data_IF_407620937320
#
_entry.id   IF_407620937320
#
_cell.length_a   1.000
_cell.length_b   1.000
_cell.length_c   1.000
_cell.angle_alpha   90.00
_cell.angle_beta   90.00
_cell.angle_gamma   90.00
#
_symmetry.space_group_name_H-M   'P 1'
#
loop_
_entity.id
_entity.type
_entity.pdbx_description
1 polymer ?
#
# COMPACT_ATOMS: atom_id res chain seq x y z
N UNK A 1 -8.29 -7.48 -8.54
CA UNK A 1 -8.02 -8.26 -9.84
C UNK A 1 -9.10 -7.86 -10.37
N UNK A 2 -9.13 -7.74 -11.64
CA UNK A 2 -10.05 -8.02 -12.22
C UNK A 2 -10.52 -9.23 -12.94
N UNK A 3 -11.09 -10.38 -12.74
CA UNK A 3 -11.21 -11.31 -14.11
C UNK A 3 -11.06 -10.66 -15.46
N UNK A 4 -9.92 -11.70 -15.85
CA UNK A 4 -10.27 -11.83 -17.72
C UNK A 4 -8.91 -10.67 -17.79
N UNK A 5 -8.25 -9.82 -16.54
CA UNK A 5 -6.98 -9.11 -16.78
C UNK A 5 -5.93 -9.90 -17.09
N UNK A 6 -5.24 -9.84 -18.16
CA UNK A 6 -3.73 -10.64 -18.25
C UNK A 6 -3.14 -9.93 -17.04
N UNK A 7 -2.23 -10.76 -16.12
CA UNK A 7 -1.18 -10.24 -14.90
C UNK A 7 -0.07 -10.75 -15.32
N UNK A 8 0.27 -11.83 -16.44
CA UNK A 8 1.09 -12.20 -16.91
C UNK A 8 2.36 -11.08 -17.03
N UNK A 9 3.47 -11.42 -16.36
CA UNK A 9 4.50 -10.30 -16.13
C UNK A 9 4.63 -9.42 -15.62
N UNK A 10 3.74 -8.80 -14.82
CA UNK A 10 2.87 -7.71 -14.25
C UNK A 10 3.35 -7.35 -12.89
N UNK A 11 3.79 -6.62 -12.51
CA UNK A 11 4.34 -6.37 -10.79
C UNK A 11 4.18 -5.41 -10.69
N UNK A 12 3.11 -5.40 -9.42
CA UNK A 12 2.54 -3.97 -8.88
C UNK A 12 3.37 -3.51 -7.87
N UNK A 13 3.51 -2.82 -7.76
CA UNK A 13 4.33 -1.61 -6.54
C UNK A 13 3.84 -1.30 -5.64
N UNK A 14 3.59 -1.37 -4.07
CA UNK A 14 2.43 -1.15 -3.66
C UNK A 14 2.95 -0.55 -2.08
N UNK A 15 2.78 0.52 -1.75
CA UNK A 15 3.41 1.27 -0.71
C UNK A 15 2.55 1.64 0.43
N UNK A 16 2.35 1.48 1.40
CA UNK A 16 2.19 1.80 3.21
C UNK A 16 2.41 2.69 3.91
N UNK A 17 1.40 3.21 4.52
CA UNK A 17 2.00 4.27 5.82
C UNK A 17 2.07 5.50 5.58
N UNK A 18 2.10 5.69 4.36
CA UNK A 18 2.55 7.67 3.30
C UNK A 18 1.58 8.48 3.34
N UNK A 19 1.55 9.41 3.30
CA UNK A 19 2.61 10.15 2.61
C UNK A 19 3.98 10.04 3.67
N UNK A 20 5.23 10.71 3.67
CA UNK A 20 6.32 11.32 4.32
C UNK A 20 7.30 11.74 3.97
N UNK A 21 8.50 11.73 4.43
CA UNK A 21 9.71 12.50 4.18
C UNK A 21 9.88 12.16 3.03
N UNK A 22 9.87 10.50 2.56
CA UNK A 22 10.19 10.17 1.21
C UNK A 22 9.88 9.96 0.39
N UNK A 23 8.61 10.21 0.19
CA UNK A 23 7.82 10.01 -1.19
C UNK A 23 7.82 10.79 -2.10
N UNK A 24 8.23 12.09 -1.67
CA UNK A 24 8.54 13.31 -3.12
C UNK A 24 9.62 12.29 -3.63
N UNK A 25 10.73 12.09 -3.08
CA UNK A 25 11.99 11.16 -4.38
C UNK A 25 11.60 10.17 -4.67
N UNK A 26 10.76 9.36 -4.04
CA UNK A 26 10.41 8.08 -4.46
C UNK A 26 9.39 8.36 -5.87
N UNK A 27 8.33 9.32 -5.70
CA UNK A 27 7.36 10.12 -6.47
C UNK A 27 8.10 10.23 -7.81
N UNK A 28 9.44 10.58 -7.93
CA UNK A 28 10.74 11.37 -8.77
C UNK A 28 10.96 9.93 -9.40
N UNK A 29 11.16 9.56 -8.81
CA UNK A 29 12.03 8.15 -9.61
C UNK A 29 10.90 7.24 -10.35
N UNK A 30 9.95 6.86 -9.93
CA UNK A 30 8.51 6.82 -10.11
C UNK A 30 8.20 7.37 -11.69
N UNK A 31 8.03 8.52 -11.71
CA UNK A 31 8.03 9.56 -12.64
C UNK A 31 9.21 9.31 -14.02
N UNK A 32 10.44 9.62 -13.45
CA UNK A 32 11.63 9.28 -13.97
C UNK A 32 11.39 8.17 -15.04
N UNK A 33 11.11 6.51 -14.83
CA UNK A 33 10.83 5.20 -15.47
C UNK A 33 9.68 5.27 -16.26
N UNK A 34 8.30 6.35 -15.95
CA UNK A 34 7.47 6.62 -16.36
C UNK A 34 6.63 5.47 -15.80
N UNK A 35 6.57 4.75 -14.59
CA UNK A 35 6.24 3.55 -13.62
C UNK A 35 4.72 3.82 -13.01
N UNK A 36 3.61 3.06 -12.75
CA UNK A 36 2.45 3.76 -11.60
C UNK A 36 2.86 3.12 -10.58
N UNK A 37 2.06 3.15 -9.21
CA UNK A 37 2.18 2.52 -8.10
C UNK A 37 1.06 2.28 -7.88
N UNK A 38 0.71 1.73 -6.40
CA UNK A 38 -0.34 2.31 -5.65
C UNK A 38 0.14 2.37 -4.17
N UNK A 39 -0.76 3.95 -3.51
CA UNK A 39 0.18 4.10 -2.60
C UNK A 39 -1.63 4.23 -1.75
N UNK A 40 -1.42 2.63 -0.27
CA UNK A 40 -2.11 3.06 0.66
C UNK A 40 -2.07 3.91 1.58
N UNK A 41 -2.77 5.02 1.20
CA UNK A 41 -2.02 6.04 2.60
C UNK A 41 -2.75 6.00 3.94
N UNK A 42 -2.02 7.25 4.82
CA UNK A 42 -2.62 7.24 6.11
C UNK A 42 -2.59 8.56 6.46
N UNK A 43 -3.60 8.36 7.16
CA UNK A 43 -3.90 10.08 7.83
C UNK A 43 -3.28 11.28 8.44
N UNK A 44 -2.46 10.50 9.64
CA UNK A 44 -1.44 10.83 10.69
C UNK A 44 -0.45 11.98 10.71
N UNK A 45 0.36 12.24 9.45
CA UNK A 45 1.28 12.84 8.82
C UNK A 45 0.80 13.75 8.17
N UNK A 46 0.57 15.00 8.68
CA UNK A 46 0.03 16.33 8.04
C UNK A 46 0.60 16.98 7.37
N UNK A 47 2.18 17.25 7.54
CA UNK A 47 3.49 18.09 7.01
C UNK A 47 3.47 17.66 5.30
N UNK A 48 2.79 16.38 4.99
CA UNK A 48 3.00 15.96 3.63
C UNK A 48 1.56 15.47 2.73
N UNK A 49 0.55 16.60 3.29
CA UNK A 49 -0.67 16.15 2.53
C UNK A 49 -0.44 16.51 1.03
N UNK A 50 0.23 17.36 0.97
CA UNK A 50 0.42 18.10 -0.96
C UNK A 50 0.63 16.81 -1.23
N UNK A 51 1.53 15.80 -0.93
CA UNK A 51 1.60 14.98 -1.76
C UNK A 51 0.90 13.67 -1.94
N UNK A 52 -0.35 13.72 -1.68
CA UNK A 52 -1.98 13.28 -1.70
C UNK A 52 -2.06 13.30 -3.26
N UNK A 53 -2.32 14.75 -3.62
CA UNK A 53 -2.51 15.16 -4.94
C UNK A 53 -1.34 14.76 -5.79
N UNK A 54 -0.17 15.18 -5.63
CA UNK A 54 0.67 14.93 -6.33
C UNK A 54 0.92 13.25 -7.16
N UNK A 55 0.31 13.01 -5.98
CA UNK A 55 0.55 11.06 -6.05
C UNK A 55 -0.52 10.73 -6.99
N UNK A 56 -1.91 11.41 -7.24
CA UNK A 56 -3.47 11.54 -8.21
C UNK A 56 -2.89 12.25 -9.42
N UNK A 57 -2.43 13.29 -9.55
CA UNK A 57 -1.81 13.77 -10.47
C UNK A 57 -0.62 13.23 -11.74
N UNK A 58 0.07 12.73 -11.24
CA UNK A 58 1.11 11.81 -11.78
C UNK A 58 0.57 10.63 -11.83
N UNK A 59 -0.88 10.34 -11.98
CA UNK A 59 -1.73 8.97 -12.16
C UNK A 59 -1.21 7.99 -11.26
N UNK A 60 -0.91 7.89 -9.97
CA UNK A 60 -0.99 6.88 -9.28
C UNK A 60 -2.05 6.09 -8.71
N UNK A 61 -2.44 4.94 -8.31
CA UNK A 61 -3.65 4.81 -7.34
C UNK A 61 -3.38 5.09 -6.20
N UNK A 62 -4.56 5.39 -5.73
CA UNK A 62 -4.40 5.89 -3.90
C UNK A 62 -5.19 4.84 -3.59
N UNK A 63 -5.06 4.33 -2.58
CA UNK A 63 -5.88 3.16 -1.39
C UNK A 63 -5.45 3.66 -0.31
N UNK A 64 -6.90 3.28 0.20
CA UNK A 64 -6.92 3.62 2.33
C UNK A 64 -6.40 2.61 3.22
N UNK A 65 -5.37 3.12 4.05
CA UNK A 65 -4.71 2.30 4.82
C UNK A 65 -5.43 2.20 6.18
N UNK A 66 -5.34 3.60 6.63
CA UNK A 66 -5.95 3.78 7.89
C UNK A 66 -5.71 5.44 8.33
N UNK A 67 -6.76 6.06 9.08
CA UNK A 67 -5.99 7.16 9.49
C UNK A 67 -5.06 7.35 10.35
N UNK A 68 -5.14 6.61 11.47
CA UNK A 68 -4.57 6.43 12.34
C UNK A 68 -3.21 5.99 12.33
N UNK A 69 -3.54 4.52 11.83
CA UNK A 69 -2.86 3.55 12.10
C UNK A 69 -2.44 2.82 13.58
N UNK A 70 -3.48 2.84 14.63
CA UNK A 70 -3.42 2.48 15.64
C UNK A 70 -4.16 1.19 15.83
N UNK A 71 -3.38 -0.31 16.22
CA UNK A 71 -3.75 -1.31 16.45
C UNK A 71 -5.15 -1.08 17.19
N UNK A 72 -4.39 -0.43 18.63
CA UNK A 72 -5.44 -0.29 19.47
C UNK A 72 -6.67 0.60 20.31
N UNK A 73 -6.72 1.14 18.70
CA UNK A 73 -7.89 2.12 18.24
C UNK A 73 -8.78 1.23 17.27
N UNK A 74 -8.49 0.69 16.04
CA UNK A 74 -8.96 0.28 14.72
C UNK A 74 -9.42 -1.16 14.68
N UNK A 75 -8.94 -1.86 15.69
CA UNK A 75 -9.41 -3.41 15.84
C UNK A 75 -10.32 -3.62 17.29
N UNK A 76 -10.47 -2.86 18.04
CA UNK A 76 -11.22 -2.71 19.05
C UNK A 76 -13.28 -2.97 18.97
N UNK A 77 -13.71 -2.27 18.02
CA UNK A 77 -14.64 -2.88 17.12
C UNK A 77 -14.65 -2.63 15.89
N UNK A 78 -16.17 -2.81 15.18
CA UNK A 78 -16.54 -2.58 14.24
C UNK A 78 -16.58 -0.77 13.54
N UNK A 79 -17.03 -0.62 14.09
CA UNK A 79 -17.66 1.12 14.55
C UNK A 79 -16.18 1.85 14.60
N UNK A 80 -15.43 1.78 15.30
CA UNK A 80 -13.87 2.11 15.59
C UNK A 80 -13.35 2.00 14.38
N UNK A 81 -12.93 0.85 13.64
CA UNK A 81 -12.10 0.95 12.67
C UNK A 81 -13.04 1.66 11.38
N UNK A 82 -14.32 1.35 11.04
CA UNK A 82 -15.06 2.32 10.24
C UNK A 82 -15.22 3.82 10.11
N UNK A 83 -14.96 4.47 11.09
CA UNK A 83 -14.65 5.78 11.93
C UNK A 83 -13.26 6.37 11.06
N UNK A 84 -12.36 5.48 11.48
CA UNK A 84 -10.89 5.30 11.08
C UNK A 84 -10.88 5.57 9.44
N UNK A 85 -11.77 4.39 8.86
CA UNK A 85 -11.35 4.32 7.50
C UNK A 85 -12.02 5.38 6.78
N UNK A 86 -13.40 6.05 7.16
CA UNK A 86 -13.82 6.89 6.82
C UNK A 86 -13.10 8.56 6.94
N UNK A 87 -12.59 8.36 7.69
CA UNK A 87 -11.48 9.56 8.26
C UNK A 87 -10.55 9.81 6.96
N UNK A 88 -9.85 8.42 6.93
CA UNK A 88 -8.62 8.73 5.79
C UNK A 88 -9.21 8.81 4.15
N UNK A 89 -10.77 8.37 3.94
CA UNK A 89 -11.46 8.52 2.97
C UNK A 89 -11.73 10.31 2.76
N UNK A 90 -12.41 10.77 3.70
CA UNK A 90 -12.83 12.00 3.33
C UNK A 90 -11.33 13.00 3.22
N UNK A 91 -9.99 12.30 3.86
CA UNK A 91 -8.99 13.51 3.66
C UNK A 91 -8.19 13.03 2.21
N UNK A 92 -8.26 11.97 1.68
CA UNK A 92 -7.81 11.84 0.41
C UNK A 92 -8.71 11.86 -0.26
N UNK A 93 -10.69 12.54 -0.22
CA UNK A 93 -11.27 13.48 -1.00
C UNK A 93 -10.70 14.62 -1.39
N UNK A 94 -10.97 15.26 0.20
CA UNK A 94 -10.27 16.79 0.22
C UNK A 94 -8.97 17.24 -0.37
N UNK A 95 -8.03 16.73 -0.42
CA UNK A 95 -6.44 16.75 -1.28
C UNK A 95 -6.60 16.20 -2.51
N UNK A 96 -7.73 15.32 -3.32
CA UNK A 96 -7.79 14.56 -4.82
C UNK A 96 -8.93 14.63 -5.74
N UNK A 97 -9.99 15.57 -4.85
CA UNK A 97 -11.22 15.61 -5.23
C UNK A 97 -11.99 14.35 -5.62
N UNK A 98 -11.19 12.93 -5.34
CA UNK A 98 -12.04 11.74 -5.58
C UNK A 98 -12.34 11.00 -4.13
N UNK A 99 -13.41 9.94 -4.07
CA UNK A 99 -13.02 8.68 -3.35
C UNK A 99 -12.16 7.61 -3.45
N UNK A 100 -11.60 7.45 -2.96
CA UNK A 100 -11.27 5.80 -3.18
C UNK A 100 -12.22 4.86 -2.11
N UNK A 101 -12.15 3.55 -3.30
CA UNK A 101 -13.03 2.19 -2.20
C UNK A 101 -11.92 1.31 -2.34
N UNK A 102 -10.81 1.33 -2.34
CA UNK A 102 -9.76 0.33 -2.39
C UNK A 102 -8.88 0.49 -1.22
N UNK A 103 -9.11 -0.65 -0.35
CA UNK A 103 -8.17 -0.83 1.05
C UNK A 103 -7.29 -1.35 1.16
N UNK A 104 -6.05 -1.18 2.32
CA UNK A 104 -5.44 -2.29 2.84
C UNK A 104 -5.29 -2.00 4.05
N UNK A 105 -6.02 -3.54 5.09
CA UNK A 105 -5.70 -3.54 6.02
C UNK A 105 -4.47 -3.66 6.77
N UNK A 106 -4.46 -2.82 7.80
CA UNK A 106 -3.11 -2.43 8.71
C UNK A 106 -3.07 -4.06 9.17
N UNK A 107 -1.63 -4.81 8.79
CA UNK A 107 -1.07 -5.63 9.02
C UNK A 107 -1.71 -7.05 8.27
N UNK A 108 -2.93 -6.54 7.22
CA UNK A 108 -3.13 -7.55 6.28
C UNK A 108 -4.16 -7.93 6.70
N UNK A 109 -5.65 -8.44 5.64
CA UNK A 109 -6.74 -9.07 6.00
C UNK A 109 -6.68 -10.25 7.06
N UNK A 110 -5.79 -11.27 7.13
CA UNK A 110 -5.65 -11.95 7.97
C UNK A 110 -4.65 -12.09 9.62
N UNK A 111 -4.31 -10.96 9.29
CA UNK A 111 -3.47 -10.52 10.50
C UNK A 111 -4.15 -11.68 12.04
N UNK A 112 -3.07 -11.60 13.02
CA UNK A 112 -3.12 -11.71 14.08
C UNK A 112 -3.32 -11.32 14.96
N UNK A 113 -2.77 -9.14 14.99
CA UNK A 113 -2.47 -8.73 16.30
C UNK A 113 -4.13 -8.29 16.39
N UNK A 114 -4.94 -7.81 15.54
CA UNK A 114 -5.85 -7.95 15.95
C UNK A 114 -7.05 -8.65 17.10
N UNK A 115 -6.54 -10.05 17.22
CA UNK A 115 -7.25 -10.73 18.03
C UNK A 115 -6.87 -10.58 20.06
N UNK A 116 -5.71 -9.57 19.71
CA UNK A 116 -5.43 -8.66 21.21
C UNK A 116 -6.20 -7.65 21.61
N UNK A 117 -7.37 -7.48 20.68
CA UNK A 117 -8.45 -6.30 20.92
C UNK A 117 -9.51 -6.65 20.92
N UNK A 118 -9.99 -7.87 19.75
CA UNK A 118 -11.38 -8.36 19.25
C UNK A 118 -10.74 -9.77 18.07
N UNK A 119 -11.23 -10.81 19.09
CA UNK A 119 -11.56 -11.94 18.67
C UNK A 119 -12.32 -12.21 17.27
N UNK A 120 -11.84 -12.77 16.42
CA UNK A 120 -12.73 -12.74 15.06
C UNK A 120 -13.06 -11.56 14.14
N UNK A 121 -12.72 -10.29 14.29
CA UNK A 121 -12.81 -8.68 13.82
C UNK A 121 -12.51 -8.75 12.84
N UNK A 122 -11.27 -9.58 11.91
CA UNK A 122 -11.47 -9.48 10.73
C UNK A 122 -12.12 -9.98 10.07
N UNK A 123 -12.68 -11.48 10.14
CA UNK A 123 -13.53 -11.41 9.39
C UNK A 123 -15.01 -11.02 9.49
N UNK A 124 -14.80 -10.36 10.15
CA UNK A 124 -16.84 -9.17 10.24
C UNK A 124 -15.91 -7.99 9.84
N UNK A 125 -14.86 -7.46 9.96
CA UNK A 125 -14.29 -6.47 9.15
C UNK A 125 -14.28 -6.45 7.23
N UNK A 126 -13.76 -7.58 7.29
CA UNK A 126 -13.76 -8.02 5.57
C UNK A 126 -15.23 -8.15 4.87
N UNK A 127 -16.26 -8.83 5.67
CA UNK A 127 -17.53 -8.60 5.04
C UNK A 127 -18.29 -7.32 4.92
N UNK A 128 -17.70 -6.56 6.37
CA UNK A 128 -18.58 -5.36 6.37
C UNK A 128 -17.82 -4.39 5.41
N UNK A 129 -16.61 -4.31 5.18
CA UNK A 129 -16.29 -3.42 4.27
C UNK A 129 -16.47 -3.67 2.58
N UNK A 130 -16.57 -5.12 2.41
CA UNK A 130 -16.88 -5.66 0.95
C UNK A 130 -18.35 -4.86 0.65
N UNK A 131 -19.38 -5.26 1.75
CA UNK A 131 -20.82 -5.26 2.02
C UNK A 131 -21.42 -3.56 1.46
N UNK A 132 -20.23 -2.55 1.87
CA UNK A 132 -19.96 -1.10 1.29
C UNK A 132 -19.39 -0.69 0.53
N UNK A 133 -19.21 -1.79 -0.80
CA UNK A 133 -18.73 -1.44 -1.90
C UNK A 133 -17.18 -1.24 -1.64
N UNK A 134 -16.33 -1.63 -0.77
CA UNK A 134 -14.94 -1.34 -0.63
C UNK A 134 -14.08 -2.64 -1.16
N UNK A 135 -12.84 -2.76 -1.65
CA UNK A 135 -12.34 -4.03 -1.65
C UNK A 135 -11.36 -4.16 -1.48
N UNK A 136 -10.77 -5.01 -0.50
CA UNK A 136 -9.17 -4.82 0.17
C UNK A 136 -8.32 -6.05 -0.70
N UNK A 137 -7.49 -5.09 -0.77
CA UNK A 137 -5.69 -6.14 -1.30
C UNK A 137 -4.69 -6.30 -0.18
N UNK A 138 -4.37 -7.70 -0.29
CA UNK A 138 -3.11 -8.16 0.83
C UNK A 138 -2.14 -7.99 -0.24
N UNK A 139 -0.89 -8.72 -0.39
CA UNK A 139 -0.24 -8.93 -0.92
C UNK A 139 0.60 -10.51 -1.47
N UNK A 140 1.16 -10.34 -2.20
CA UNK A 140 1.91 -11.65 -2.65
C UNK A 140 3.71 -11.84 -2.10
N UNK A 141 4.03 -10.63 -2.35
CA UNK A 141 5.70 -10.44 -2.09
C UNK A 141 6.05 -9.37 -0.92
N UNK A 142 7.13 -9.89 -0.03
CA UNK A 142 7.10 -9.09 1.50
C UNK A 142 8.49 -8.86 1.11
N UNK A 143 8.56 -7.18 1.28
CA UNK A 143 10.04 -6.61 1.04
C UNK A 143 11.10 -6.86 1.67
N UNK A 144 10.39 -7.17 3.17
CA UNK A 144 11.28 -6.93 4.39
C UNK A 144 11.34 -5.53 4.97
N UNK A 145 10.92 -4.50 4.78
CA UNK A 145 11.60 -3.32 4.78
C UNK A 145 10.26 -2.81 6.27
N UNK A 146 9.75 -3.65 6.50
CA UNK A 146 8.58 -3.25 7.86
C UNK A 146 9.33 -3.68 9.34
N UNK A 147 10.74 -4.12 9.30
CA UNK A 147 11.32 -4.44 10.29
C UNK A 147 12.75 -5.86 10.23
N UNK A 148 12.55 -6.51 8.91
CA UNK A 148 13.35 -7.42 9.15
C UNK A 148 14.58 -6.86 8.63
N UNK A 149 14.84 -6.14 7.84
CA UNK A 149 15.77 -5.25 7.38
C UNK A 149 15.63 -3.51 6.86
N UNK A 150 16.82 -2.86 7.48
CA UNK A 150 17.34 -1.57 6.53
C UNK A 150 17.97 -1.72 5.36
N UNK A 151 18.72 -2.87 4.81
CA UNK A 151 19.88 -2.99 4.18
C UNK A 151 18.95 -3.07 2.35
N UNK A 152 19.19 -1.86 0.98
CA UNK A 152 18.13 -1.82 0.81
C UNK A 152 18.62 -2.81 -0.23
N UNK A 153 20.12 -3.19 -0.36
CA UNK A 153 20.63 -4.59 -1.29
C UNK A 153 19.49 -5.80 -0.78
N UNK A 154 19.25 -5.87 0.72
CA UNK A 154 18.34 -7.15 1.08
C UNK A 154 16.95 -6.95 0.64
N UNK A 155 16.44 -6.01 0.58
CA UNK A 155 15.18 -5.50 -0.21
C UNK A 155 15.05 -5.80 -1.71
N UNK A 156 15.81 -5.33 -2.20
CA UNK A 156 16.14 -5.65 -3.75
C UNK A 156 16.01 -7.28 -4.20
N UNK A 157 16.91 -7.82 -2.92
CA UNK A 157 16.79 -9.24 -3.51
C UNK A 157 15.67 -10.04 -2.86
N UNK A 158 14.49 -9.55 -1.70
CA UNK A 158 13.64 -10.18 -1.24
C UNK A 158 12.38 -9.92 -2.29
N UNK A 159 12.47 -8.88 -3.08
CA UNK A 159 11.44 -8.39 -4.09
C UNK A 159 11.69 -9.26 -5.20
N UNK A 160 13.17 -8.95 -5.77
CA UNK A 160 13.15 -10.07 -7.12
C UNK A 160 13.24 -11.35 -6.99
N UNK A 161 13.39 -12.13 -6.23
CA UNK A 161 13.36 -13.44 -5.86
C UNK A 161 12.24 -13.75 -5.82
N UNK A 162 11.08 -13.06 -5.09
CA UNK A 162 9.98 -13.14 -5.33
C UNK A 162 8.60 -13.27 -6.15
N UNK A 163 9.22 -12.64 -7.63
CA UNK A 163 8.78 -12.15 -8.54
C UNK A 163 8.61 -13.44 -9.35
N UNK A 164 7.14 -13.70 -9.84
CA UNK A 164 7.36 -14.79 -10.75
C UNK A 164 6.76 -14.34 -12.32
N UNK A 165 6.81 -15.39 -13.33
CA UNK A 165 6.65 -15.23 -14.36
C UNK A 165 4.97 -14.83 -14.39
N UNK A 166 4.19 -15.99 -14.21
CA UNK A 166 2.93 -16.48 -14.43
C UNK A 166 1.90 -16.02 -12.98
N UNK A 167 2.61 -15.61 -12.04
CA UNK A 167 1.92 -14.95 -10.98
C UNK A 167 1.58 -14.19 -10.29
N UNK A 168 0.59 -13.91 -9.58
CA UNK A 168 0.80 -12.13 -9.16
C UNK A 168 1.34 -11.91 -8.51
N UNK A 169 2.35 -10.64 -8.55
CA UNK A 169 3.15 -10.02 -8.23
C UNK A 169 2.48 -9.01 -7.95
N UNK A 170 2.52 -8.75 -6.94
CA UNK A 170 1.94 -7.60 -4.84
C UNK A 170 2.92 -7.42 -4.47
N UNK A 171 3.68 -6.53 -4.29
CA UNK A 171 4.94 -6.07 -3.46
C UNK A 171 4.46 -5.39 -2.49
N UNK A 172 4.63 -5.52 -0.78
CA UNK A 172 4.46 -4.94 0.31
C UNK A 172 5.48 -4.03 0.40
N UNK A 173 5.59 -3.02 0.36
CA UNK A 173 6.96 -1.45 0.73
C UNK A 173 6.08 -0.81 1.53
N UNK A 174 6.91 0.47 2.22
CA UNK A 174 6.49 1.41 2.79
C UNK A 174 7.48 2.86 2.33
N UNK A 175 6.80 3.59 1.67
CA UNK A 175 7.69 4.79 1.09
C UNK A 175 7.71 5.98 2.37
N UNK A 176 7.52 5.74 3.34
CA UNK A 176 8.54 6.14 4.91
C UNK A 176 9.44 5.85 5.03
N UNK A 177 10.41 4.67 4.61
CA UNK A 177 11.21 4.07 4.89
C UNK A 177 12.57 4.58 3.85
N UNK A 178 13.25 5.01 4.07
CA UNK A 178 14.37 5.59 3.28
C UNK A 178 15.34 4.56 2.29
N UNK A 179 15.46 3.39 3.02
CA UNK A 179 15.97 2.05 2.46
C UNK A 179 15.19 1.96 1.37
N UNK A 180 14.14 1.63 1.29
CA UNK A 180 13.09 1.36 0.79
C UNK A 180 13.14 2.21 -1.31
N UNK A 181 13.28 3.33 -0.34
CA UNK A 181 12.97 4.09 -1.81
C UNK A 181 14.79 4.36 -2.58
N UNK A 182 15.34 4.09 -1.91
CA UNK A 182 16.93 3.88 -2.05
C UNK A 182 17.01 2.41 -3.16
N UNK A 183 16.10 1.16 -2.69
CA UNK A 183 15.94 -0.10 -3.87
C UNK A 183 15.13 -0.03 -4.46
N UNK A 184 14.13 1.16 -4.53
CA UNK A 184 13.30 1.17 -6.24
C UNK A 184 13.87 1.09 -7.58
N UNK A 185 14.44 1.91 -8.01
CA UNK A 185 15.53 2.00 -9.26
C UNK A 185 16.07 1.13 -9.61
N UNK A 186 16.23 -0.14 -8.79
CA UNK A 186 16.91 -1.27 -8.92
C UNK A 186 15.57 -2.30 -9.48
N UNK A 187 14.88 -2.47 -8.59
CA UNK A 187 13.30 -2.95 -8.40
C UNK A 187 12.76 -3.04 -9.91
N UNK A 188 12.34 -1.38 -10.25
CA UNK A 188 12.09 -1.43 -11.56
C UNK A 188 12.72 -2.01 -12.84
N UNK A 189 14.42 -1.19 -12.63
CA UNK A 189 15.05 -1.68 -13.91
C UNK A 189 14.95 -3.26 -14.08
N UNK A 190 15.42 -3.99 -13.07
CA UNK A 190 15.14 -5.52 -12.87
C UNK A 190 13.88 -5.88 -13.40
N UNK A 191 12.79 -5.57 -13.57
CA UNK A 191 11.54 -5.76 -13.81
C UNK A 191 11.53 -5.12 -15.53
N UNK A 192 11.65 -4.18 -16.26
CA UNK A 192 11.80 -3.83 -17.15
C UNK A 192 12.64 -4.42 -17.80
N UNK A 193 14.09 -4.69 -17.72
CA UNK A 193 14.41 -5.91 -18.20
C UNK A 193 14.23 -7.02 -18.15
N UNK A 194 13.51 -7.60 -17.28
CA UNK A 194 13.24 -8.78 -17.66
C UNK A 194 11.81 -9.23 -18.39
N UNK A 195 11.48 -7.99 -18.85
CA UNK A 195 9.99 -7.66 -19.78
C UNK A 195 8.90 -7.67 -18.74
N UNK A 196 8.80 -7.16 -17.95
CA UNK A 196 7.70 -7.19 -16.89
C UNK A 196 7.08 -5.70 -17.01
N UNK A 197 5.67 -5.03 -16.70
CA UNK A 197 4.84 -4.20 -16.87
C UNK A 197 4.66 -3.88 -14.89
#
# INVERSE_FOLDING_TARGET
YKPGVNTAKTIYLTFDDGPGAHTARLLDILKNYNVKATFFVTGYNNNYNDLLKREKEEGHTIGLHSYSHNYGLIYTSIDAYMEDLLSIQNKVKEYTGEESKIIRFPGGSSNTISRKYRTHIMSDLTSKVESLGFRYFDWTIVSGDAGDTKDSNKIVSNVTGGITEDGLNVVLMHDIKPYTVDAIERIITFGLSNGYT
#
